data_IF_836085370012
#
_entry.id   IF_836085370012
#
_cell.length_a   1.000
_cell.length_b   1.000
_cell.length_c   1.000
_cell.angle_alpha   90.00
_cell.angle_beta   90.00
_cell.angle_gamma   90.00
#
_symmetry.space_group_name_H-M   'P 1'
#
loop_
_entity.id
_entity.type
_entity.pdbx_description
1 polymer ?
#
# COMPACT_ATOMS: atom_id res chain seq x y z
N UNK A 1 -8.73 10.03 -1.13
CA UNK A 1 -8.47 8.57 -1.12
C UNK A 1 -7.39 8.44 -2.21
N UNK A 2 -6.29 8.03 -1.72
CA UNK A 2 -5.20 7.38 -2.45
C UNK A 2 -5.46 6.08 -2.29
N UNK A 3 -4.54 4.96 -2.96
CA UNK A 3 -3.82 3.69 -2.65
C UNK A 3 -3.51 4.37 -1.32
N UNK A 4 -3.36 3.03 -0.32
CA UNK A 4 -2.44 2.51 0.69
C UNK A 4 -2.33 1.48 0.68
N UNK A 5 -1.09 0.84 0.60
CA UNK A 5 -0.37 -0.12 0.82
C UNK A 5 0.07 -0.85 2.19
N UNK A 6 -0.69 -2.05 3.05
CA UNK A 6 -0.45 -2.31 4.37
C UNK A 6 0.47 -3.00 4.08
N UNK A 7 1.28 -3.19 4.97
CA UNK A 7 2.32 -4.30 4.84
C UNK A 7 1.85 -5.42 6.34
N UNK A 8 1.57 -6.42 6.71
CA UNK A 8 1.81 -7.35 7.95
C UNK A 8 3.06 -8.13 8.26
N UNK A 9 3.48 -8.52 9.04
CA UNK A 9 4.38 -9.26 8.78
C UNK A 9 5.32 -8.97 10.66
N UNK A 10 6.06 -10.42 10.38
CA UNK A 10 6.88 -11.06 11.99
C UNK A 10 7.69 -9.73 12.44
N UNK A 11 7.95 -9.10 11.59
CA UNK A 11 8.74 -7.91 11.84
C UNK A 11 8.41 -6.72 12.71
N UNK A 12 9.51 -5.84 13.37
CA UNK A 12 9.21 -4.89 13.52
C UNK A 12 9.25 -3.80 13.05
N UNK A 13 8.89 -2.67 13.07
CA UNK A 13 8.81 -1.36 12.48
C UNK A 13 9.70 -0.82 11.86
N UNK A 14 10.76 -0.91 12.91
CA UNK A 14 12.56 -0.41 12.54
C UNK A 14 12.97 -1.09 11.62
N UNK A 15 12.54 -2.80 11.56
CA UNK A 15 13.44 -3.48 10.73
C UNK A 15 12.76 -3.47 9.08
N UNK A 16 11.61 -3.35 8.89
CA UNK A 16 10.88 -3.37 8.30
C UNK A 16 11.37 -1.57 7.44
N UNK A 17 11.27 -0.19 8.55
CA UNK A 17 12.13 0.66 7.89
C UNK A 17 13.39 0.52 6.78
N UNK A 18 14.43 -0.74 7.93
CA UNK A 18 15.44 -0.54 7.53
C UNK A 18 15.92 -1.51 6.16
N UNK A 19 14.41 -2.02 5.89
CA UNK A 19 14.64 -2.82 4.15
C UNK A 19 13.90 -1.95 3.33
N UNK A 20 13.06 -0.62 3.20
CA UNK A 20 12.88 -0.07 2.44
C UNK A 20 13.74 0.45 1.33
N UNK A 21 13.61 0.31 0.02
CA UNK A 21 13.97 1.49 -0.95
C UNK A 21 13.75 3.34 -0.22
N UNK A 22 15.14 3.53 -0.49
CA UNK A 22 15.00 4.98 -0.82
C UNK A 22 13.93 5.31 -1.48
N UNK A 23 13.50 6.38 -0.60
CA UNK A 23 11.92 7.24 -0.86
C UNK A 23 10.89 6.65 -0.44
N UNK A 24 10.78 5.28 0.07
CA UNK A 24 9.72 4.65 0.71
C UNK A 24 9.34 4.85 2.18
N UNK A 25 8.24 5.34 2.85
CA UNK A 25 8.11 5.00 4.25
C UNK A 25 7.01 3.84 4.93
N UNK A 26 7.56 3.73 5.94
CA UNK A 26 6.58 2.71 6.74
C UNK A 26 5.71 3.49 7.79
N UNK A 27 4.77 4.08 7.86
CA UNK A 27 3.74 4.52 8.97
C UNK A 27 2.92 3.28 9.99
N UNK A 28 3.29 3.54 11.23
CA UNK A 28 2.15 2.41 11.81
C UNK A 28 0.83 2.71 11.21
N UNK A 29 -0.39 1.83 11.69
CA UNK A 29 -1.79 1.72 11.27
C UNK A 29 -2.40 2.08 12.32
N UNK A 30 -3.63 2.41 12.20
CA UNK A 30 -4.03 2.05 13.48
C UNK A 30 -4.52 0.59 13.85
N UNK A 31 -5.03 0.61 15.21
CA UNK A 31 -4.77 -0.16 15.97
C UNK A 31 -6.08 -1.61 16.11
N UNK A 32 -7.07 -0.76 14.53
CA UNK A 32 -8.52 -1.50 14.55
C UNK A 32 -7.78 -2.04 13.35
N UNK A 33 -6.97 -1.47 12.58
CA UNK A 33 -6.30 -2.03 11.10
C UNK A 33 -5.37 -3.33 11.49
N UNK A 34 -4.61 -2.91 12.15
CA UNK A 34 -3.68 -3.75 12.67
C UNK A 34 -4.44 -5.18 13.54
N UNK A 35 -5.34 -4.86 13.96
CA UNK A 35 -6.48 -6.23 14.89
C UNK A 35 -6.89 -7.32 13.55
N UNK A 36 -7.69 -6.57 12.29
CA UNK A 36 -7.96 -6.79 11.48
C UNK A 36 -6.89 -7.51 10.60
N UNK A 37 -6.07 -7.25 10.27
CA UNK A 37 -5.16 -7.72 9.94
C UNK A 37 -4.11 -9.58 10.40
N UNK A 38 -3.97 -9.15 11.69
CA UNK A 38 -3.47 -10.13 12.69
C UNK A 38 -4.59 -11.58 12.78
N UNK A 39 -5.72 -11.28 12.36
CA UNK A 39 -6.86 -12.24 12.25
C UNK A 39 -6.68 -12.99 10.90
N UNK A 40 -5.72 -12.15 9.66
CA UNK A 40 -5.39 -12.85 8.30
C UNK A 40 -4.46 -13.92 8.91
N UNK A 41 -3.60 -13.06 9.07
CA UNK A 41 -1.92 -13.78 9.29
C UNK A 41 -1.68 -13.49 11.18
N UNK A 42 -1.82 -14.55 11.77
CA UNK A 42 -1.27 -14.29 13.25
C UNK A 42 -0.13 -14.21 14.00
N UNK A 43 0.41 -14.39 12.94
CA UNK A 43 2.19 -14.29 13.16
C UNK A 43 2.60 -12.73 12.72
N UNK A 44 1.50 -11.50 12.58
CA UNK A 44 2.00 -10.67 12.31
C UNK A 44 2.45 -9.98 14.04
N UNK A 45 3.72 -9.36 13.60
CA UNK A 45 4.20 -8.36 15.15
C UNK A 45 3.91 -7.08 14.65
N UNK A 46 3.82 -6.83 13.53
CA UNK A 46 3.89 -5.56 13.52
C UNK A 46 2.72 -5.00 11.50
N UNK A 47 2.14 -4.01 11.55
CA UNK A 47 1.17 -3.82 10.56
C UNK A 47 1.34 -2.45 9.99
N UNK A 48 1.73 -1.66 8.97
CA UNK A 48 2.38 -0.54 8.55
C UNK A 48 2.09 -0.37 7.11
N UNK A 49 1.83 1.13 6.82
CA UNK A 49 0.95 1.46 5.55
C UNK A 49 2.49 1.95 5.22
N UNK A 50 2.87 1.57 3.68
CA UNK A 50 4.00 1.81 2.27
C UNK A 50 3.42 3.22 1.92
N UNK A 51 3.97 4.61 1.94
CA UNK A 51 3.83 4.99 1.27
C UNK A 51 4.90 5.85 0.52
N UNK A 52 4.37 6.58 -0.48
CA UNK A 52 5.67 7.36 -1.44
C UNK A 52 5.12 8.56 -1.50
N UNK A 53 6.12 9.53 -0.30
CA UNK A 53 5.43 11.11 -0.14
C UNK A 53 4.08 10.96 0.72
N UNK A 54 2.99 11.10 0.51
CA UNK A 54 1.55 11.38 1.15
C UNK A 54 0.78 9.59 1.15
N UNK A 55 0.50 8.77 0.39
CA UNK A 55 0.31 7.55 -0.54
C UNK A 55 1.15 6.91 -0.98
N UNK A 56 -0.03 5.80 -1.40
CA UNK A 56 0.85 4.23 -2.45
C UNK A 56 0.51 4.44 -3.53
N UNK A 57 -0.16 5.42 -4.04
CA UNK A 57 -0.97 5.76 -5.47
C UNK A 57 0.52 5.74 -6.58
N UNK A 58 1.95 5.98 -6.62
CA UNK A 58 2.91 5.73 -7.02
C UNK A 58 3.74 4.29 -6.93
N UNK A 59 2.95 3.44 -6.37
CA UNK A 59 3.50 2.36 -6.03
C UNK A 59 2.48 1.30 -7.35
N UNK A 60 1.29 1.51 -7.16
CA UNK A 60 0.28 0.89 -7.74
C UNK A 60 -0.21 1.18 -9.14
N UNK A 61 -0.46 2.13 -9.33
CA UNK A 61 -0.73 3.24 -10.58
C UNK A 61 0.28 3.96 -10.83
N UNK A 62 0.31 4.03 -12.65
CA UNK A 62 0.78 5.43 -13.41
C UNK A 62 -0.14 6.76 -13.01
N UNK A 63 1.09 7.80 -12.28
CA UNK A 63 0.23 9.17 -12.82
C UNK A 63 -0.53 9.71 -13.95
N UNK A 64 -1.67 10.37 -14.31
CA UNK A 64 -1.61 11.32 -15.20
C UNK A 64 -0.58 12.37 -15.48
N UNK A 65 -0.31 12.59 -16.21
CA UNK A 65 1.01 13.61 -16.80
C UNK A 65 -0.18 14.91 -16.55
N UNK A 66 -1.20 14.95 -17.04
CA UNK A 66 -1.81 16.33 -16.54
C UNK A 66 -2.07 16.28 -15.02
N UNK A 67 -1.69 16.45 -14.32
CA UNK A 67 -2.01 16.89 -12.68
C UNK A 67 -3.60 17.30 -12.25
N UNK A 68 -4.44 18.02 -13.22
CA UNK A 68 -5.68 18.12 -13.46
C UNK A 68 -6.85 16.98 -13.54
N UNK A 69 -6.09 16.21 -14.58
CA UNK A 69 -6.84 15.14 -15.05
C UNK A 69 -6.94 13.85 -13.89
N UNK A 70 -5.97 13.98 -13.14
CA UNK A 70 -5.44 12.45 -12.31
C UNK A 70 -5.92 12.80 -11.48
N UNK A 71 -6.72 14.23 -10.57
CA UNK A 71 -7.51 15.12 -9.02
C UNK A 71 -8.63 14.41 -9.75
N UNK A 72 -8.79 14.89 -10.96
CA UNK A 72 -10.47 14.70 -11.45
C UNK A 72 -10.77 13.26 -11.05
N UNK A 73 -9.95 12.50 -11.68
CA UNK A 73 -10.89 10.82 -11.72
C UNK A 73 -10.11 10.53 -9.97
N UNK A 74 -9.67 10.92 -9.19
CA UNK A 74 -9.71 10.66 -7.73
C UNK A 74 -10.71 11.12 -7.03
N UNK A 75 -11.31 12.71 -7.64
CA UNK A 75 -12.62 13.42 -6.91
C UNK A 75 -13.72 12.24 -7.51
N UNK A 76 -14.09 11.90 -8.33
CA UNK A 76 -14.88 11.16 -9.00
C UNK A 76 -15.44 9.89 -8.24
N UNK A 77 -14.16 9.35 -7.30
CA UNK A 77 -14.02 8.20 -6.37
C UNK A 77 -14.24 8.65 -5.34
N UNK A 78 -14.30 9.95 -4.60
CA UNK A 78 -14.24 10.44 -3.58
C UNK A 78 -15.78 10.69 -3.57
N UNK A 79 -16.39 11.47 -4.52
CA UNK A 79 -17.76 11.42 -4.47
C UNK A 79 -18.93 10.40 -4.44
N UNK A 80 -18.47 9.18 -4.90
CA UNK A 80 -19.19 8.04 -4.89
C UNK A 80 -18.89 7.52 -3.34
N UNK A 81 -18.33 8.13 -2.70
CA UNK A 81 -18.10 7.64 -1.00
C UNK A 81 -18.33 9.01 -0.18
N UNK A 82 -19.38 9.75 -1.04
CA UNK A 82 -20.33 10.13 0.01
C UNK A 82 -19.04 11.12 0.92
N UNK A 83 -18.00 11.60 1.10
CA UNK A 83 -17.13 12.28 1.55
C UNK A 83 -17.76 13.75 1.43
N UNK A 84 -17.41 14.97 2.88
CA UNK A 84 -17.14 16.14 3.03
C UNK A 84 -16.53 16.80 1.24
N UNK A 85 -16.87 17.80 1.58
CA UNK A 85 -15.68 18.44 0.94
C UNK A 85 -14.38 18.78 1.39
N UNK A 86 -14.44 19.43 2.24
CA UNK A 86 -13.15 19.63 3.19
C UNK A 86 -12.30 18.10 3.96
N UNK A 87 -12.72 17.15 3.82
CA UNK A 87 -12.38 15.54 3.24
C UNK A 87 -11.37 15.60 2.14
N UNK A 88 -12.15 15.74 1.22
CA UNK A 88 -11.94 15.86 -0.32
C UNK A 88 -10.39 16.69 -0.52
N UNK A 89 -10.45 17.61 0.06
CA UNK A 89 -9.62 18.92 -0.39
C UNK A 89 -8.34 18.11 0.70
N UNK A 90 -8.39 17.88 1.80
CA UNK A 90 -7.35 16.94 2.51
C UNK A 90 -6.56 16.23 1.78
N UNK A 91 -7.54 15.08 1.57
CA UNK A 91 -6.53 13.72 0.45
C UNK A 91 -6.32 14.08 -0.77
N UNK A 92 -6.78 15.47 -1.15
CA UNK A 92 -5.97 16.01 -2.52
C UNK A 92 -4.29 16.69 -1.96
N UNK A 93 -4.94 17.23 -1.07
CA UNK A 93 -3.35 17.78 -0.49
C UNK A 93 -2.48 16.56 -0.33
N UNK A 94 -3.01 15.56 0.78
CA UNK A 94 -2.02 14.41 0.30
C UNK A 94 -1.39 13.84 -0.30
N UNK A 95 -2.12 13.50 -1.47
CA UNK A 95 -1.90 13.31 -3.20
C UNK A 95 -0.78 13.83 -3.57
N UNK A 96 -0.60 15.06 -3.44
CA UNK A 96 -0.17 16.25 -4.21
C UNK A 96 1.58 15.88 -3.21
N UNK A 97 1.51 15.53 -2.37
CA UNK A 97 2.69 15.33 -1.40
C UNK A 97 3.49 14.43 -1.94
N UNK A 98 4.29 14.39 -3.28
CA UNK A 98 4.73 13.33 -4.32
C UNK A 98 6.85 13.31 -3.48
N UNK A 99 6.80 12.09 -3.56
CA UNK A 99 8.54 11.83 -3.31
C UNK A 99 9.32 12.90 -4.77
N UNK A 100 10.59 13.54 -3.90
CA UNK A 100 11.28 14.59 -4.53
C UNK A 100 12.63 13.98 -4.55
N UNK A 101 13.34 13.44 -5.55
CA UNK A 101 12.70 13.80 -7.19
C UNK A 101 11.69 12.65 -7.29
N UNK A 102 10.50 13.35 -8.43
CA UNK A 102 9.58 12.48 -8.95
C UNK A 102 10.58 10.95 -9.53
N UNK A 103 9.83 9.49 -9.26
CA UNK A 103 10.28 8.64 -10.22
C UNK A 103 9.62 8.09 -10.69
N UNK A 104 9.21 7.45 -12.00
CA UNK A 104 8.60 6.64 -12.80
C UNK A 104 7.46 5.07 -11.82
N UNK A 105 6.53 5.36 -12.35
CA UNK A 105 5.57 3.87 -11.74
C UNK A 105 6.50 2.74 -12.07
N UNK A 106 7.48 2.38 -13.36
CA UNK A 106 8.21 1.54 -13.29
C UNK A 106 9.58 1.43 -12.76
N UNK A 107 9.60 2.41 -11.76
CA UNK A 107 10.64 2.21 -10.66
C UNK A 107 10.48 2.04 -9.49
N UNK A 108 9.10 2.22 -9.32
CA UNK A 108 8.65 2.03 -8.06
C UNK A 108 8.21 0.69 -7.85
N UNK A 109 8.01 0.17 -8.75
CA UNK A 109 7.07 -1.40 -9.31
C UNK A 109 8.24 -2.17 -9.19
N UNK A 110 9.57 -1.88 -10.08
CA UNK A 110 10.74 -2.64 -9.66
C UNK A 110 11.48 -3.05 -7.99
N UNK A 111 10.96 -1.45 -7.65
CA UNK A 111 11.77 -1.26 -6.20
C UNK A 111 11.23 -1.82 -5.44
N UNK A 112 9.13 -2.11 -5.04
CA UNK A 112 8.19 -2.40 -4.68
C UNK A 112 8.85 -4.30 -4.93
N UNK A 113 8.76 -4.55 -5.91
CA UNK A 113 8.82 -6.37 -5.91
C UNK A 113 10.37 -6.39 -5.17
N UNK A 114 11.63 -5.87 -5.64
CA UNK A 114 12.73 -6.18 -4.96
C UNK A 114 12.51 -6.05 -3.79
N UNK A 115 11.91 -5.42 -3.28
CA UNK A 115 11.85 -5.05 -1.24
C UNK A 115 10.59 -6.32 -1.12
N UNK A 116 9.91 -6.62 -1.66
CA UNK A 116 8.71 -7.38 -1.50
C UNK A 116 9.64 -9.02 -0.91
N UNK A 117 10.00 -9.09 -1.73
CA UNK A 117 11.34 -10.67 -2.32
C UNK A 117 12.11 -11.12 -1.56
N UNK A 118 13.00 -9.77 -1.38
CA UNK A 118 13.71 -9.84 0.14
C UNK A 118 13.30 -9.49 1.19
N UNK A 119 12.20 -8.99 1.81
CA UNK A 119 11.36 -9.31 2.62
C UNK A 119 10.74 -10.76 3.29
N UNK A 120 10.38 -11.46 2.51
CA UNK A 120 9.74 -13.06 1.90
C UNK A 120 10.92 -13.63 2.42
N UNK A 121 11.75 -13.03 1.80
CA UNK A 121 13.52 -13.96 2.75
C UNK A 121 13.52 -13.96 4.27
N UNK A 122 13.86 -12.55 4.11
CA UNK A 122 14.20 -12.29 5.89
C UNK A 122 13.47 -12.67 7.00
N UNK A 123 11.69 -12.50 6.37
CA UNK A 123 10.80 -12.36 7.47
C UNK A 123 10.10 -13.54 7.15
N UNK A 124 9.73 -14.48 6.10
CA UNK A 124 8.79 -15.23 5.68
C UNK A 124 7.68 -14.42 5.69
N UNK A 125 6.84 -15.62 5.32
CA UNK A 125 5.10 -14.85 5.19
C UNK A 125 5.07 -13.50 5.26
N UNK A 126 4.55 -12.59 4.52
CA UNK A 126 4.20 -11.68 4.91
C UNK A 126 2.75 -11.14 3.76
N UNK A 127 1.49 -10.78 4.86
CA UNK A 127 0.75 -10.29 4.31
C UNK A 127 0.49 -8.64 3.57
N UNK A 128 0.32 -8.73 2.67
CA UNK A 128 0.16 -7.30 1.82
C UNK A 128 -1.34 -6.90 1.57
N UNK A 129 -1.89 -6.29 1.81
CA UNK A 129 -3.41 -5.86 1.40
C UNK A 129 -3.53 -3.89 0.90
N UNK A 130 -3.88 -4.27 -0.63
CA UNK A 130 -3.78 -3.29 -1.03
C UNK A 130 -5.41 -2.08 -1.47
N UNK A 131 -5.21 -1.40 -1.24
CA UNK A 131 -6.66 -0.54 -0.65
C UNK A 131 -7.24 0.84 -0.79
N UNK A 132 -8.26 1.39 -2.14
CA UNK A 132 -8.36 2.81 -2.17
C UNK A 132 -9.57 3.83 -1.29
N UNK A 133 -8.66 4.44 -0.15
CA UNK A 133 -9.84 4.98 0.85
C UNK A 133 -8.92 6.04 1.36
N UNK A 134 -9.93 6.12 2.55
CA UNK A 134 -8.83 7.50 3.58
C UNK A 134 -7.87 6.94 4.13
N UNK A 135 -6.89 7.49 4.55
CA UNK A 135 -5.31 6.86 5.41
C UNK A 135 -6.19 6.20 6.24
N UNK A 136 -7.11 6.71 6.95
CA UNK A 136 -7.54 6.38 8.49
C UNK A 136 -8.95 5.38 8.32
N UNK A 137 -9.18 4.93 6.72
CA UNK A 137 -10.23 4.11 6.68
C UNK A 137 -10.31 2.88 7.64
N UNK A 138 -11.27 2.02 7.79
CA UNK A 138 -11.86 0.96 8.42
C UNK A 138 -11.09 -0.42 7.85
N UNK A 139 -11.58 -1.53 8.54
CA UNK A 139 -10.73 -2.45 8.53
C UNK A 139 -11.26 -3.74 7.67
N UNK A 140 -10.48 -4.21 7.38
CA UNK A 140 -10.40 -5.60 6.24
C UNK A 140 -11.99 -6.22 6.04
N UNK A 141 -12.40 -6.34 5.27
CA UNK A 141 -13.68 -7.25 4.93
C UNK A 141 -13.59 -8.58 5.95
N UNK A 142 -14.81 -8.93 7.16
CA UNK A 142 -14.24 -10.06 7.83
C UNK A 142 -14.25 -11.38 6.93
N UNK A 143 -14.30 -11.47 5.51
CA UNK A 143 -14.12 -12.97 5.12
C UNK A 143 -13.16 -12.78 3.96
N UNK A 144 -12.16 -11.79 4.32
CA UNK A 144 -10.93 -11.26 2.94
C UNK A 144 -10.82 -12.95 3.16
N UNK A 145 -10.26 -13.89 2.28
CA UNK A 145 -9.45 -14.54 2.32
C UNK A 145 -8.33 -14.16 1.58
N UNK A 146 -6.98 -14.30 2.06
CA UNK A 146 -5.79 -13.35 1.76
C UNK A 146 -5.33 -15.01 0.39
N UNK A 147 -5.13 -14.06 -0.44
CA UNK A 147 -4.68 -15.07 -1.99
C UNK A 147 -3.24 -15.05 -1.45
N UNK A 148 -2.44 -16.39 -2.04
CA UNK A 148 -0.85 -17.02 -1.86
C UNK A 148 -0.34 -16.73 -2.83
N UNK A 149 0.76 -15.58 -3.11
CA UNK A 149 1.41 -15.28 -4.49
C UNK A 149 2.74 -16.10 -4.12
N UNK A 150 3.80 -16.25 -4.61
CA UNK A 150 5.55 -16.83 -4.55
C UNK A 150 6.15 -15.17 -4.94
N UNK A 151 7.10 -15.12 -4.58
CA UNK A 151 8.08 -13.76 -4.70
C UNK A 151 8.74 -14.28 -6.23
N UNK A 152 8.57 -15.32 -6.89
CA UNK A 152 8.51 -15.48 -8.41
C UNK A 152 7.79 -14.96 -9.12
N UNK A 153 6.53 -15.55 -8.07
CA UNK A 153 5.26 -14.38 -9.34
C UNK A 153 5.64 -13.02 -9.17
N UNK A 154 5.73 -12.53 -8.09
CA UNK A 154 5.67 -10.96 -8.00
C UNK A 154 7.05 -10.28 -8.47
N UNK A 155 7.68 -11.01 -8.74
CA UNK A 155 9.25 -10.55 -10.03
C UNK A 155 8.73 -10.41 -11.45
N UNK A 156 7.73 -11.88 -11.64
CA UNK A 156 7.70 -12.18 -13.17
C UNK A 156 6.39 -11.28 -13.19
N UNK A 157 5.82 -10.67 -12.44
CA UNK A 157 4.50 -9.70 -12.77
C UNK A 157 4.44 -8.28 -11.98
N UNK A 158 5.50 -7.59 -11.92
CA UNK A 158 5.47 -6.18 -11.46
C UNK A 158 4.44 -5.47 -10.91
N UNK A 159 3.38 -5.81 -12.22
CA UNK A 159 2.22 -5.57 -11.82
C UNK A 159 1.06 -6.21 -12.01
N UNK A 160 0.18 -5.74 -11.05
CA UNK A 160 -1.19 -6.41 -11.10
C UNK A 160 -1.10 -7.92 -10.19
N UNK A 161 -0.04 -8.14 -8.99
CA UNK A 161 0.13 -8.87 -8.46
C UNK A 161 -0.79 -8.55 -6.73
N UNK A 162 -1.00 -7.05 -7.36
CA UNK A 162 -1.85 -6.45 -6.32
C UNK A 162 -3.05 -6.32 -6.31
N UNK A 163 -4.35 -6.63 -5.65
CA UNK A 163 -5.89 -6.38 -6.43
C UNK A 163 -6.28 -5.61 -4.92
N UNK A 164 -7.22 -4.60 -5.61
CA UNK A 164 -7.77 -3.86 -4.60
C UNK A 164 -9.02 -4.48 -3.55
N UNK A 165 -8.39 -4.34 -2.33
CA UNK A 165 -9.20 -5.24 -1.36
C UNK A 165 -9.39 -6.14 -1.43
N UNK A 166 -8.49 -6.54 -1.97
CA UNK A 166 -8.46 -8.53 -2.03
C UNK A 166 -6.60 -8.25 -0.89
N UNK A 167 -6.75 -9.22 -0.03
CA UNK A 167 -5.54 -9.19 0.92
C UNK A 167 -4.37 -10.24 -0.12
N UNK A 168 -3.26 -9.98 -0.03
CA UNK A 168 -2.16 -11.45 -0.89
C UNK A 168 -0.96 -11.65 0.48
N UNK A 169 -1.21 -12.65 0.64
CA UNK A 169 -0.01 -13.63 1.05
C UNK A 169 1.34 -13.61 0.51
N UNK A 170 2.42 -12.96 0.74
CA UNK A 170 3.55 -13.35 -0.51
C UNK A 170 4.50 -14.38 0.17
N UNK A 171 4.78 -15.26 -0.24
CA UNK A 171 5.88 -16.76 0.23
C UNK A 171 6.70 -16.79 -0.48
N UNK A 172 7.80 -17.22 0.21
CA UNK A 172 9.18 -17.39 -0.63
C UNK A 172 9.03 -18.17 -2.38
#
# INVERSE_FOLDING_TARGET
MCFFLTIATPLTLSEVRSMLPAGLTAQPVSAVEAAALRRLFPATGTAAALLVGGCSCDLVRERNPDSREDERLLRERYFRLSLTRERIIRELERHRRRSSPAQSFEHWSRALASFVAEHARNAGPTLYHLRFGLAEAAPLPKEASAVTRSTAEVRARLHGWLEEDRPVMVVR
#
